data_IF_969149457961
#
_entry.id   IF_969149457961
#
_cell.length_a   1.000
_cell.length_b   1.000
_cell.length_c   1.000
_cell.angle_alpha   90.00
_cell.angle_beta   90.00
_cell.angle_gamma   90.00
#
_symmetry.space_group_name_H-M   'P 1'
#
loop_
_entity.id
_entity.type
_entity.pdbx_description
1 polymer ?
#
# COMPACT_ATOMS: atom_id res chain seq x y z
N UNK A 1 1.94 0.16 53.31
CA UNK A 1 1.49 1.28 53.15
C UNK A 1 1.12 1.98 51.93
N UNK A 2 0.08 0.81 51.23
CA UNK A 2 -0.94 1.33 50.33
C UNK A 2 -0.80 2.14 48.92
N UNK A 3 -0.46 1.29 47.81
CA UNK A 3 -1.64 1.42 47.24
C UNK A 3 -2.44 1.81 46.22
N UNK A 4 -2.03 2.45 44.74
CA UNK A 4 -3.00 2.50 43.82
C UNK A 4 -2.30 2.21 42.82
N UNK A 5 -3.12 1.66 42.11
CA UNK A 5 -3.25 0.85 41.05
C UNK A 5 -4.26 1.76 40.47
N UNK A 6 -3.97 2.15 39.06
CA UNK A 6 -4.56 2.53 38.18
C UNK A 6 -4.91 1.81 36.95
N UNK A 7 -5.95 0.87 36.84
CA UNK A 7 -7.00 0.59 36.05
C UNK A 7 -6.47 0.74 34.59
N UNK A 8 -6.61 0.14 33.90
CA UNK A 8 -6.37 0.69 32.60
C UNK A 8 -7.66 -0.38 31.59
N UNK A 9 -8.70 0.55 31.40
CA UNK A 9 -9.88 -0.02 31.21
C UNK A 9 -9.72 -0.28 29.51
N UNK A 10 -9.89 -1.21 29.77
CA UNK A 10 -10.81 -1.55 27.95
C UNK A 10 -11.57 -1.36 27.76
N UNK A 11 -11.59 -0.71 26.07
CA UNK A 11 -12.83 -0.31 25.65
C UNK A 11 -13.37 1.07 25.07
N UNK A 12 -12.81 0.96 23.59
CA UNK A 12 -13.53 1.39 22.47
C UNK A 12 -13.11 1.18 21.34
N UNK A 13 -13.57 0.45 20.80
CA UNK A 13 -12.92 -0.33 19.04
C UNK A 13 -13.66 0.63 18.26
N UNK A 14 -14.40 2.00 18.56
CA UNK A 14 -15.20 2.79 17.45
C UNK A 14 -14.68 4.30 17.46
N UNK A 15 -13.70 4.13 17.01
CA UNK A 15 -13.73 5.80 16.76
C UNK A 15 -12.46 6.34 15.60
N UNK A 16 -12.54 5.80 14.24
CA UNK A 16 -11.99 6.17 13.24
C UNK A 16 -12.44 6.04 11.94
N UNK A 17 -13.22 6.20 12.05
CA UNK A 17 -14.21 6.17 10.52
C UNK A 17 -14.93 7.42 10.42
N UNK A 18 -14.25 8.54 10.14
CA UNK A 18 -15.08 9.69 10.40
C UNK A 18 -14.06 10.69 9.40
N UNK A 19 -13.65 9.99 7.80
CA UNK A 19 -13.78 11.14 6.92
C UNK A 19 -13.66 10.65 5.30
N UNK A 20 -14.97 10.02 4.87
CA UNK A 20 -14.76 9.95 3.34
C UNK A 20 -16.40 10.50 3.80
N UNK A 21 -16.86 11.45 3.03
CA UNK A 21 -18.34 12.45 2.50
C UNK A 21 -19.06 11.82 1.45
N UNK A 22 -19.94 11.07 1.97
CA UNK A 22 -20.81 10.34 0.74
C UNK A 22 -21.57 11.57 0.35
N UNK A 23 -22.03 12.66 -0.74
CA UNK A 23 -23.29 13.02 -0.81
C UNK A 23 -23.89 12.50 -0.83
N UNK A 24 -25.35 12.70 0.27
CA UNK A 24 -26.53 12.64 0.10
C UNK A 24 -27.51 13.71 -0.63
N UNK A 25 -27.64 12.38 -1.61
CA UNK A 25 -29.06 12.56 -2.29
C UNK A 25 -30.45 12.84 -2.32
N UNK A 26 -30.73 13.73 -2.02
CA UNK A 26 -32.20 14.11 -1.39
C UNK A 26 -33.16 13.58 -1.96
N UNK A 27 -34.12 12.54 -2.10
CA UNK A 27 -35.32 11.77 -2.08
C UNK A 27 -36.28 12.29 -1.67
N UNK A 28 -36.35 14.18 -1.89
CA UNK A 28 -38.13 13.75 -1.40
C UNK A 28 -39.46 13.62 -2.55
N UNK A 29 -39.77 12.70 -1.78
CA UNK A 29 -41.16 12.88 -2.21
C UNK A 29 -42.56 12.33 -1.31
N UNK A 30 -43.60 13.02 -1.03
CA UNK A 30 -44.74 13.02 0.06
C UNK A 30 -45.12 11.69 -0.76
N UNK A 31 -46.19 10.94 0.45
CA UNK A 31 -47.20 10.62 0.63
C UNK A 31 -47.79 9.77 1.47
N UNK A 32 -48.76 10.77 2.53
CA UNK A 32 -49.48 10.30 3.56
C UNK A 32 -50.92 9.98 2.72
N UNK A 33 -51.51 9.30 3.77
CA UNK A 33 -52.98 8.60 3.53
C UNK A 33 -53.31 8.23 2.45
N UNK A 34 -54.54 6.82 2.41
CA UNK A 34 -55.74 6.93 2.44
C UNK A 34 -55.97 5.43 1.98
N UNK A 35 -57.18 4.79 3.36
CA UNK A 35 -57.86 3.50 3.02
C UNK A 35 -57.22 2.14 3.29
N UNK A 36 -57.56 1.63 4.23
CA UNK A 36 -58.98 0.82 4.94
C UNK A 36 -59.70 -0.03 3.92
N UNK A 37 -59.39 -1.10 4.10
CA UNK A 37 -60.53 -2.23 3.74
C UNK A 37 -59.85 -3.78 4.16
N UNK A 38 -59.48 -4.53 5.26
CA UNK A 38 -59.46 -5.76 4.85
C UNK A 38 -60.54 -6.58 4.21
N UNK A 39 -60.34 -6.95 2.81
CA UNK A 39 -61.06 -8.03 2.35
C UNK A 39 -60.44 -9.27 2.43
N UNK A 40 -60.51 -10.35 3.37
CA UNK A 40 -60.09 -11.81 2.82
C UNK A 40 -60.19 -12.01 1.26
N UNK A 41 -59.35 -12.47 0.76
CA UNK A 41 -59.35 -13.14 -0.52
C UNK A 41 -58.56 -14.52 -0.54
N UNK A 42 -59.62 -15.68 -1.09
CA UNK A 42 -59.14 -17.05 -0.97
C UNK A 42 -58.10 -17.47 -1.25
N UNK A 43 -57.35 -18.17 -0.67
CA UNK A 43 -56.40 -19.11 -0.94
C UNK A 43 -56.24 -20.04 -2.29
N UNK A 44 -56.06 -19.01 -3.72
CA UNK A 44 -56.06 -20.20 -5.09
C UNK A 44 -55.73 -19.63 -5.88
N UNK A 45 -54.25 -19.57 -6.83
CA UNK A 45 -53.65 -19.17 -7.73
C UNK A 45 -52.11 -18.89 -7.81
N UNK A 46 -51.56 -19.53 -7.22
CA UNK A 46 -50.27 -19.14 -7.40
C UNK A 46 -49.92 -19.04 -8.80
N UNK A 47 -49.49 -18.02 -9.77
CA UNK A 47 -49.18 -17.87 -10.88
C UNK A 47 -47.81 -17.03 -10.92
N UNK A 48 -46.92 -17.67 -11.48
CA UNK A 48 -45.37 -16.70 -11.68
C UNK A 48 -45.62 -15.27 -12.17
N UNK A 49 -44.64 -14.34 -11.20
CA UNK A 49 -44.17 -13.41 -12.33
C UNK A 49 -43.61 -12.45 -11.00
N UNK A 50 -42.00 -13.89 -11.34
CA UNK A 50 -40.66 -12.80 -9.88
C UNK A 50 -40.22 -12.18 -11.34
N UNK A 51 -40.28 -11.23 -11.01
CA UNK A 51 -39.59 -10.02 -12.40
C UNK A 51 -38.32 -9.99 -11.78
N UNK A 52 -37.73 -10.67 -12.73
CA UNK A 52 -36.10 -10.40 -12.36
C UNK A 52 -35.35 -8.83 -12.33
N UNK A 53 -35.30 -8.13 -11.20
CA UNK A 53 -34.64 -6.63 -11.20
C UNK A 53 -33.30 -7.03 -11.27
N UNK A 54 -32.59 -7.80 -12.13
CA UNK A 54 -30.93 -7.76 -12.81
C UNK A 54 -30.79 -6.01 -11.95
N UNK A 55 -30.05 -6.02 -11.20
CA UNK A 55 -29.72 -4.32 -10.65
C UNK A 55 -28.16 -4.24 -11.71
N UNK A 56 -28.22 -3.66 -12.52
CA UNK A 56 -26.88 -3.12 -12.82
C UNK A 56 -26.02 -2.55 -11.73
N UNK A 57 -25.09 -3.25 -10.93
CA UNK A 57 -24.02 -2.71 -10.28
C UNK A 57 -23.64 -2.18 -10.89
N UNK A 58 -23.30 -0.90 -10.46
CA UNK A 58 -22.14 0.08 -10.66
C UNK A 58 -20.92 -0.58 -10.90
N UNK A 59 -20.12 -0.84 -11.98
CA UNK A 59 -18.75 -1.09 -11.76
C UNK A 59 -18.18 -0.11 -11.39
N UNK A 60 -17.52 -0.13 -9.96
CA UNK A 60 -17.00 0.42 -8.94
C UNK A 60 -15.50 0.40 -10.22
N UNK A 61 -14.67 1.25 -10.21
CA UNK A 61 -13.59 1.21 -10.84
C UNK A 61 -12.73 1.31 -9.75
N UNK A 62 -12.25 0.57 -9.02
CA UNK A 62 -11.46 -0.12 -8.33
C UNK A 62 -10.35 0.09 -8.34
N UNK A 63 -9.95 1.58 -8.07
CA UNK A 63 -8.50 1.96 -8.44
C UNK A 63 -7.20 1.38 -7.49
N UNK A 64 -6.22 0.61 -7.70
CA UNK A 64 -5.36 -0.56 -7.16
C UNK A 64 -4.35 0.79 -6.33
N UNK A 65 -4.56 0.29 -4.85
CA UNK A 65 -3.61 1.79 -4.35
C UNK A 65 -2.26 0.56 -4.01
N UNK A 66 -1.18 1.46 -4.28
CA UNK A 66 0.42 1.05 -4.33
C UNK A 66 0.80 1.07 -2.33
N UNK A 67 0.02 2.22 -1.55
CA UNK A 67 1.13 2.96 -0.69
C UNK A 67 1.32 1.97 0.01
N UNK A 68 0.65 0.65 1.00
CA UNK A 68 0.77 -0.47 1.81
C UNK A 68 2.42 -0.90 1.32
N UNK A 69 2.65 -1.13 -0.03
CA UNK A 69 3.46 -1.48 -0.30
C UNK A 69 5.27 -0.68 -0.70
N UNK A 70 4.35 0.96 -0.20
CA UNK A 70 6.27 1.75 -0.37
C UNK A 70 6.17 1.69 1.13
N UNK A 71 6.31 0.67 1.82
CA UNK A 71 6.83 1.21 3.54
C UNK A 71 8.33 0.82 3.13
N UNK A 72 8.74 1.06 2.28
CA UNK A 72 10.53 0.98 2.69
C UNK A 72 10.90 -0.06 3.48
N UNK A 73 10.54 -1.27 3.33
CA UNK A 73 10.67 -2.80 3.80
C UNK A 73 10.77 -3.70 3.06
N UNK A 74 10.40 -3.40 2.00
CA UNK A 74 10.66 -4.71 1.06
C UNK A 74 11.79 -4.79 0.08
N UNK A 75 11.77 -5.45 -0.75
CA UNK A 75 12.78 -5.65 -2.18
C UNK A 75 12.05 -5.27 -3.21
N UNK A 76 12.69 -5.07 -4.22
CA UNK A 76 12.35 -4.63 -5.51
C UNK A 76 11.40 -5.54 -6.12
N UNK A 77 11.83 -6.65 -6.16
CA UNK A 77 11.46 -8.05 -6.84
C UNK A 77 9.95 -8.02 -6.11
N UNK A 78 9.73 -8.06 -4.82
CA UNK A 78 8.89 -8.69 -4.27
C UNK A 78 8.02 -7.18 -4.35
N UNK A 79 7.89 -6.34 -4.56
CA UNK A 79 7.20 -5.28 -5.35
C UNK A 79 6.71 -5.26 -6.54
N UNK A 80 7.92 -5.50 -7.61
CA UNK A 80 7.51 -5.25 -9.20
C UNK A 80 6.82 -6.44 -9.35
N UNK A 81 7.29 -8.05 -8.62
CA UNK A 81 6.77 -9.31 -9.54
C UNK A 81 5.63 -9.48 -9.92
N UNK A 82 4.56 -8.95 -8.71
CA UNK A 82 3.38 -9.31 -8.86
C UNK A 82 2.15 -8.53 -9.86
N UNK A 83 3.01 -7.00 -9.82
CA UNK A 83 2.04 -6.04 -10.61
C UNK A 83 2.60 -6.97 -11.81
N UNK A 84 3.60 -7.29 -12.30
CA UNK A 84 3.87 -7.75 -13.52
C UNK A 84 3.04 -9.22 -13.83
N UNK A 85 2.87 -9.84 -13.14
CA UNK A 85 2.64 -11.25 -12.64
C UNK A 85 0.71 -10.99 -12.93
N UNK A 86 -0.18 -9.76 -12.35
CA UNK A 86 -1.51 -9.22 -12.30
C UNK A 86 -1.13 -8.74 -13.72
N UNK A 87 -0.69 -8.40 -14.31
CA UNK A 87 -0.47 -7.23 -15.68
C UNK A 87 -1.08 -6.15 -15.44
N UNK A 88 -0.71 -5.87 -14.12
CA UNK A 88 -1.20 -4.14 -13.11
C UNK A 88 -0.08 -3.28 -13.99
N UNK A 89 1.45 -3.69 -14.32
CA UNK A 89 2.46 -3.10 -15.24
C UNK A 89 2.52 -4.08 -16.11
N UNK A 90 3.30 -3.01 -17.45
CA UNK A 90 4.34 -4.04 -18.73
C UNK A 90 5.29 -4.43 -17.98
N UNK A 91 5.66 -6.12 -18.33
CA UNK A 91 6.57 -6.40 -17.92
C UNK A 91 7.99 -6.24 -18.84
N UNK A 92 7.98 -5.56 -19.58
CA UNK A 92 9.31 -4.97 -20.20
C UNK A 92 9.56 -3.00 -19.66
N UNK A 93 10.31 -2.23 -19.43
CA UNK A 93 9.99 -1.51 -18.54
C UNK A 93 10.60 -0.95 -19.88
N UNK A 94 9.66 0.55 -20.05
CA UNK A 94 9.58 1.47 -20.63
C UNK A 94 10.97 2.69 -21.23
N UNK A 95 11.90 2.59 -20.19
CA UNK A 95 13.11 3.36 -19.56
C UNK A 95 13.94 2.57 -18.39
N UNK A 96 15.14 2.65 -19.00
CA UNK A 96 15.63 1.95 -17.94
C UNK A 96 17.32 3.51 -17.76
N UNK A 97 17.30 3.69 -16.69
CA UNK A 97 18.26 4.79 -16.10
C UNK A 97 19.75 4.38 -16.25
N UNK A 98 20.89 5.17 -16.19
CA UNK A 98 21.90 4.75 -16.18
C UNK A 98 22.28 4.32 -14.96
N UNK A 99 21.40 4.55 -13.99
CA UNK A 99 21.85 4.29 -12.57
C UNK A 99 21.00 2.67 -12.46
N UNK A 100 20.75 2.09 -13.02
CA UNK A 100 20.23 0.64 -13.35
C UNK A 100 18.43 1.02 -12.96
N UNK A 101 17.92 1.81 -12.72
CA UNK A 101 16.27 1.94 -12.43
C UNK A 101 15.73 1.76 -13.63
N UNK A 102 15.03 0.87 -13.32
CA UNK A 102 13.77 0.05 -14.64
C UNK A 102 12.76 0.95 -14.55
N UNK A 103 11.97 2.00 -15.20
CA UNK A 103 10.78 2.64 -14.94
C UNK A 103 10.07 1.46 -15.93
N UNK A 104 8.89 1.06 -15.44
CA UNK A 104 7.63 0.35 -16.18
C UNK A 104 6.74 0.89 -16.23
N UNK A 105 5.78 1.02 -17.22
CA UNK A 105 4.52 1.27 -17.35
C UNK A 105 3.02 0.62 -17.22
N UNK A 106 2.62 1.43 -16.55
CA UNK A 106 1.47 0.72 -16.04
C UNK A 106 -0.04 0.09 -17.24
N UNK A 107 -0.45 -0.67 -17.12
CA UNK A 107 -0.95 -1.53 -18.60
C UNK A 107 -2.20 -0.45 -18.92
N UNK A 108 -2.65 -0.34 -20.09
CA UNK A 108 -3.82 0.57 -20.27
C UNK A 108 -4.80 -0.08 -19.74
N UNK A 109 -5.94 0.82 -18.75
CA UNK A 109 -6.94 0.42 -18.33
C UNK A 109 -6.33 0.18 -16.92
N UNK A 110 -5.34 -0.40 -16.72
CA UNK A 110 -4.68 0.06 -14.80
C UNK A 110 -5.15 1.12 -13.60
N UNK A 111 -5.98 1.27 -13.30
CA UNK A 111 -5.78 2.59 -12.58
C UNK A 111 -4.98 2.42 -11.34
N UNK A 112 -3.80 2.05 -11.43
CA UNK A 112 -2.76 2.57 -10.37
C UNK A 112 -2.66 3.79 -9.90
N UNK A 113 -2.79 3.57 -8.21
CA UNK A 113 -2.57 4.73 -7.33
C UNK A 113 -1.60 4.40 -6.45
N UNK A 114 -1.12 5.85 -5.96
CA UNK A 114 -0.41 5.86 -4.49
C UNK A 114 -0.61 7.23 -3.80
N UNK A 115 -0.88 7.00 -2.62
CA UNK A 115 -1.20 8.06 -1.77
C UNK A 115 -2.38 9.05 -2.33
N UNK A 116 -3.39 7.85 -2.99
CA UNK A 116 -4.27 9.08 -3.83
C UNK A 116 -4.25 9.41 -4.92
N UNK A 117 -2.85 9.40 -5.48
CA UNK A 117 -2.67 10.11 -7.05
C UNK A 117 -2.19 8.92 -8.02
N UNK A 118 -2.32 9.20 -9.17
CA UNK A 118 -2.08 7.76 -10.48
C UNK A 118 -1.21 7.93 -10.57
N UNK A 119 -0.85 6.91 -10.95
CA UNK A 119 1.10 6.32 -11.03
C UNK A 119 1.16 6.42 -12.45
N UNK A 120 1.72 7.41 -13.00
CA UNK A 120 3.11 6.95 -14.46
C UNK A 120 3.67 6.37 -14.78
N UNK A 121 4.67 6.28 -13.61
CA UNK A 121 5.53 4.92 -13.65
C UNK A 121 5.48 4.13 -12.71
N UNK A 122 5.95 2.80 -12.58
CA UNK A 122 6.53 2.31 -11.20
C UNK A 122 7.92 1.78 -11.50
N UNK A 123 8.86 1.96 -10.58
CA UNK A 123 10.65 1.85 -10.61
C UNK A 123 10.82 1.18 -9.96
N UNK A 124 12.03 0.23 -10.41
CA UNK A 124 12.82 -0.43 -9.08
C UNK A 124 14.00 -1.37 -10.32
N UNK A 125 14.69 -1.69 -9.52
CA UNK A 125 16.36 -2.47 -9.70
C UNK A 125 16.24 -3.15 -8.61
N UNK A 126 17.22 -4.61 -8.46
CA UNK A 126 17.67 -5.62 -7.97
C UNK A 126 18.48 -6.27 -8.67
N UNK A 127 19.97 -6.28 -7.52
CA UNK A 127 21.27 -6.61 -8.35
C UNK A 127 20.75 -7.93 -8.46
N UNK A 128 21.24 -8.72 -9.50
CA UNK A 128 21.13 -10.20 -9.80
C UNK A 128 19.98 -10.58 -10.21
N UNK A 129 18.82 -9.91 -10.60
CA UNK A 129 17.61 -10.36 -10.47
C UNK A 129 17.28 -10.32 -12.12
N UNK A 130 17.00 -11.28 -12.93
CA UNK A 130 16.87 -11.42 -14.58
C UNK A 130 15.66 -10.43 -14.47
N UNK A 131 14.69 -10.12 -13.70
CA UNK A 131 13.69 -9.14 -13.78
C UNK A 131 14.15 -7.73 -14.64
N UNK A 132 15.33 -7.45 -13.83
CA UNK A 132 15.90 -5.69 -13.80
C UNK A 132 16.87 -5.76 -15.14
N UNK A 133 16.66 -4.96 -16.46
CA UNK A 133 17.45 -4.42 -17.28
C UNK A 133 18.86 -3.84 -16.75
N UNK A 134 20.19 -4.35 -16.41
CA UNK A 134 21.32 -3.42 -15.39
C UNK A 134 21.56 -2.01 -16.89
N UNK A 135 21.45 -0.80 -16.52
CA UNK A 135 21.60 -0.03 -16.68
C UNK A 135 23.46 0.92 -17.27
N UNK A 136 23.98 1.71 -17.81
CA UNK A 136 25.17 1.79 -18.69
C UNK A 136 25.88 2.32 -17.35
N UNK A 137 25.79 2.39 -15.83
CA UNK A 137 25.97 3.48 -14.96
C UNK A 137 26.26 2.60 -14.01
N UNK A 138 26.76 3.39 -11.92
CA UNK A 138 26.86 2.52 -11.35
C UNK A 138 25.23 2.33 -11.11
N UNK A 139 24.59 1.07 -10.09
CA UNK A 139 23.45 0.77 -9.61
C UNK A 139 23.47 1.82 -8.68
N UNK A 140 22.24 2.49 -8.03
CA UNK A 140 22.43 3.49 -6.93
C UNK A 140 21.96 2.91 -5.63
N UNK A 141 22.01 1.86 -5.53
CA UNK A 141 21.97 0.66 -4.37
C UNK A 141 22.03 -0.96 -4.77
N UNK A 142 21.70 -1.86 -4.06
CA UNK A 142 21.47 -3.04 -3.95
C UNK A 142 20.06 -3.53 -4.30
N UNK A 143 19.23 -3.13 -4.26
CA UNK A 143 17.41 -3.07 -4.52
C UNK A 143 17.09 -1.37 -4.23
N UNK A 144 16.13 -1.07 -5.18
CA UNK A 144 15.65 -0.11 -5.44
C UNK A 144 14.47 -0.25 -5.77
N UNK A 145 13.12 0.62 -5.04
CA UNK A 145 11.65 0.48 -6.06
C UNK A 145 11.10 2.41 -5.60
N UNK A 146 10.01 1.97 -6.11
CA UNK A 146 8.81 2.80 -6.32
C UNK A 146 7.95 3.52 -7.06
N UNK A 147 7.39 4.74 -6.96
CA UNK A 147 6.35 4.93 -8.19
C UNK A 147 7.09 6.38 -8.64
N UNK A 148 6.24 6.81 -9.57
CA UNK A 148 6.19 8.15 -10.32
C UNK A 148 4.88 8.75 -10.39
N UNK A 149 4.25 9.89 -9.83
CA UNK A 149 3.24 9.94 -9.49
C UNK A 149 2.36 11.54 -10.34
N UNK A 150 1.45 11.22 -10.59
CA UNK A 150 1.33 13.07 -11.36
C UNK A 150 0.78 13.53 -10.17
N UNK A 151 1.37 14.13 -9.64
CA UNK A 151 1.24 15.42 -8.75
C UNK A 151 2.47 16.08 -8.66
N UNK A 152 2.41 17.26 -7.82
CA UNK A 152 3.53 18.19 -7.31
C UNK A 152 3.95 17.67 -6.28
N UNK A 153 5.27 17.98 -5.66
CA UNK A 153 6.32 17.18 -4.67
C UNK A 153 5.61 17.94 -3.99
N UNK A 154 4.98 19.03 -2.92
CA UNK A 154 4.70 19.63 -2.25
C UNK A 154 3.72 18.71 -2.06
N UNK A 155 2.73 18.86 -2.40
CA UNK A 155 0.85 17.67 -2.07
C UNK A 155 1.58 16.23 -1.78
N UNK A 156 2.58 15.54 -2.48
CA UNK A 156 3.05 14.64 -2.53
C UNK A 156 3.79 14.22 -1.18
N UNK A 157 4.74 14.92 -0.73
CA UNK A 157 5.21 15.21 0.21
C UNK A 157 4.57 14.78 1.55
N UNK A 158 3.39 15.90 1.27
CA UNK A 158 2.53 16.12 2.47
C UNK A 158 1.33 14.93 3.08
N UNK A 159 0.95 13.80 1.63
CA UNK A 159 0.47 12.88 2.04
C UNK A 159 1.11 11.35 2.11
N UNK A 160 2.55 11.72 1.99
CA UNK A 160 3.79 10.31 2.57
C UNK A 160 4.01 10.74 3.30
N UNK A 161 4.22 11.66 4.47
CA UNK A 161 4.54 12.41 5.64
C UNK A 161 3.10 12.12 6.34
N UNK A 162 1.93 12.08 6.01
CA UNK A 162 0.67 11.33 6.45
C UNK A 162 1.04 9.92 6.75
N UNK A 163 0.93 9.18 6.19
CA UNK A 163 1.33 8.01 6.06
C UNK A 163 2.10 7.34 6.94
N UNK A 164 3.01 8.35 7.54
CA UNK A 164 4.32 8.19 7.98
C UNK A 164 5.28 6.58 7.33
N UNK A 165 5.22 6.55 6.18
CA UNK A 165 6.49 6.41 5.48
C UNK A 165 7.53 7.66 5.43
N UNK A 166 9.02 6.13 5.36
CA UNK A 166 9.89 7.05 4.89
C UNK A 166 10.81 7.40 3.78
N UNK A 167 9.89 7.02 2.41
CA UNK A 167 10.02 7.36 1.05
C UNK A 167 10.49 8.54 0.64
N UNK A 168 11.63 8.66 -0.04
CA UNK A 168 12.48 9.76 -0.70
C UNK A 168 11.86 10.38 -1.97
N UNK A 169 11.61 11.68 -2.24
CA UNK A 169 10.52 12.38 -2.06
C UNK A 169 11.39 12.99 -3.24
N UNK A 170 11.38 13.03 -4.90
CA UNK A 170 12.47 13.28 -5.77
C UNK A 170 11.57 14.33 -7.35
N UNK A 171 11.64 15.28 -7.31
CA UNK A 171 11.23 16.37 -8.10
C UNK A 171 11.38 15.85 -9.51
N UNK A 172 10.62 15.04 -10.45
CA UNK A 172 10.79 14.55 -11.70
C UNK A 172 10.71 16.31 -12.52
N UNK A 173 9.36 16.43 -12.43
CA UNK A 173 9.12 17.62 -13.55
C UNK A 173 8.07 18.57 -12.57
N UNK A 174 8.55 19.61 -12.26
CA UNK A 174 7.87 20.58 -11.32
C UNK A 174 6.72 20.87 -11.36
N UNK A 175 5.53 20.39 -10.70
CA UNK A 175 4.41 21.04 -10.12
C UNK A 175 3.66 19.76 -10.53
N UNK A 176 4.21 18.60 -11.59
CA UNK A 176 3.42 18.09 -12.01
C UNK A 176 3.71 16.60 -11.92
N UNK A 177 5.43 16.11 -11.77
CA UNK A 177 5.33 14.70 -11.63
C UNK A 177 6.50 14.06 -10.74
N UNK A 178 6.39 13.78 -9.33
CA UNK A 178 7.01 13.12 -8.29
C UNK A 178 7.06 12.08 -8.16
N UNK A 179 8.25 11.79 -8.02
CA UNK A 179 9.35 9.81 -8.01
C UNK A 179 9.10 9.79 -5.99
N UNK A 180 8.41 9.00 -5.58
CA UNK A 180 8.42 8.26 -4.24
C UNK A 180 9.02 6.87 -4.58
N UNK A 181 10.28 7.34 -3.71
CA UNK A 181 11.07 6.12 -4.03
C UNK A 181 11.95 5.56 -2.46
N UNK A 182 12.09 4.51 -2.86
CA UNK A 182 12.26 3.84 -1.51
C UNK A 182 13.99 2.95 -2.41
N UNK A 183 15.23 3.38 -1.46
CA UNK A 183 16.47 3.11 -2.14
C UNK A 183 17.25 2.62 -1.13
N UNK A 184 16.27 1.29 -0.65
CA UNK A 184 16.94 0.28 -0.20
C UNK A 184 18.27 0.70 1.51
N UNK A 185 18.22 1.83 1.80
CA UNK A 185 19.19 2.61 2.74
C UNK A 185 18.41 2.41 4.09
N UNK A 186 17.26 1.89 4.29
CA UNK A 186 16.67 1.88 5.53
C UNK A 186 16.77 0.06 5.87
N UNK A 187 16.97 -0.88 5.12
CA UNK A 187 17.91 -1.82 5.15
C UNK A 187 19.20 -2.21 5.72
N UNK A 188 20.01 -2.00 5.46
CA UNK A 188 21.29 -1.76 5.81
C UNK A 188 21.65 -1.25 6.97
N UNK A 189 20.80 -0.16 7.87
CA UNK A 189 21.03 0.01 8.88
C UNK A 189 20.96 -0.81 10.18
N UNK A 190 19.78 -1.74 10.09
CA UNK A 190 19.56 -3.01 10.57
C UNK A 190 20.92 -4.18 10.65
N UNK A 191 21.34 -3.95 9.54
CA UNK A 191 22.56 -5.33 9.36
C UNK A 191 23.68 -4.78 10.60
N UNK A 192 23.96 -3.44 10.60
CA UNK A 192 25.61 -3.18 11.45
C UNK A 192 24.83 -3.09 13.12
N UNK A 193 23.43 -2.88 13.53
CA UNK A 193 23.02 -3.41 14.54
C UNK A 193 22.92 -4.44 15.48
N UNK A 194 22.93 -5.53 14.54
CA UNK A 194 23.57 -6.70 15.17
C UNK A 194 24.34 -7.20 14.93
N UNK A 195 25.80 -6.65 14.58
CA UNK A 195 26.94 -6.64 14.15
C UNK A 195 27.90 -7.14 15.33
N UNK A 196 27.02 -5.88 16.55
CA UNK A 196 28.12 -5.30 17.77
C UNK A 196 27.56 -6.16 19.35
N UNK A 197 26.96 -7.10 18.83
CA UNK A 197 25.80 -7.76 19.84
C UNK A 197 26.64 -9.06 20.38
N UNK A 198 27.67 -9.47 19.69
CA UNK A 198 28.68 -10.67 19.90
C UNK A 198 30.04 -10.62 20.28
N UNK A 199 30.68 -10.09 21.20
CA UNK A 199 31.92 -9.86 21.72
C UNK A 199 32.26 -9.52 23.24
N UNK A 200 31.56 -10.22 24.19
CA UNK A 200 31.93 -10.86 25.34
C UNK A 200 31.47 -11.90 25.93
N UNK A 201 31.87 -12.82 25.79
CA UNK A 201 32.04 -14.27 26.18
C UNK A 201 32.92 -15.06 26.42
N UNK A 202 33.97 -14.88 27.01
CA UNK A 202 34.85 -15.44 27.52
C UNK A 202 34.63 -16.73 28.67
N UNK A 203 35.25 -17.80 28.48
CA UNK A 203 34.84 -19.38 29.07
C UNK A 203 35.26 -19.38 30.80
N UNK A 204 34.64 -20.02 31.37
CA UNK A 204 35.13 -20.36 32.62
C UNK A 204 35.59 -21.94 32.45
N UNK A 205 36.53 -21.76 32.59
CA UNK A 205 36.99 -23.24 32.82
C UNK A 205 38.08 -23.30 34.20
N UNK A 206 37.40 -24.02 34.78
CA UNK A 206 37.97 -24.60 36.38
C UNK A 206 38.34 -25.87 36.24
N UNK A 207 39.58 -26.17 37.07
CA UNK A 207 40.00 -27.19 37.89
C UNK A 207 41.53 -27.66 36.78
N UNK A 208 42.43 -28.26 37.69
CA UNK A 208 42.65 -28.26 39.20
C UNK A 208 44.08 -28.96 39.00
N UNK A 209 44.73 -28.82 40.55
CA UNK A 209 45.91 -29.47 41.01
C UNK A 209 47.43 -30.88 39.96
N UNK A 210 48.15 -30.19 40.02
CA UNK A 210 49.52 -31.40 40.16
C UNK A 210 50.69 -30.55 40.70
N UNK A 211 51.45 -30.56 41.90
CA UNK A 211 52.82 -30.63 42.56
C UNK A 211 54.04 -30.65 41.22
N UNK A 212 54.68 -29.65 41.19
CA UNK A 212 56.17 -29.72 41.79
C UNK A 212 56.59 -28.33 41.83
#
# INVERSE_FOLDING_TARGET
>A
MLQRVREVRAGSLARLLHRYGCPSISVGLTNRWFNAAMKTVPLATLTAFAAVVGGLLPSLSDATPLESQLDCKSSAHRFIAPLVADKSIEARPMRVEANSVNAFKPTKGSELTAYGFRVYAVLGYERGDDMFTRGSGQPINDSAYGVVVLAGAETVEAKVRESGSTAVIKQIVPMMMTAIFCDGSSMHNTTTATATATATADPVTTEASRNR
#
